data_IF_069920785907
#
_entry.id   IF_069920785907
#
_cell.length_a   1.000
_cell.length_b   1.000
_cell.length_c   1.000
_cell.angle_alpha   90.00
_cell.angle_beta   90.00
_cell.angle_gamma   90.00
#
_symmetry.space_group_name_H-M   'P 1'
#
loop_
_entity.id
_entity.type
_entity.pdbx_description
1 polymer ?
#
# COMPACT_ATOMS: atom_id res chain seq x y z
N UNK A 1 -14.20 29.47 5.52
CA UNK A 1 -13.87 28.30 4.29
C UNK A 1 -15.13 27.70 3.69
N UNK A 2 -15.21 26.93 2.82
CA UNK A 2 -16.33 26.31 2.14
C UNK A 2 -16.51 25.32 3.35
N UNK A 3 -16.00 24.30 3.97
CA UNK A 3 -16.60 23.39 5.24
C UNK A 3 -17.00 24.19 6.20
N UNK A 4 -16.56 25.36 6.36
CA UNK A 4 -17.00 26.08 7.80
C UNK A 4 -18.83 26.74 7.38
N UNK A 5 -18.53 26.85 5.66
CA UNK A 5 -20.23 27.22 5.23
C UNK A 5 -21.23 26.16 5.64
N UNK A 6 -20.57 25.16 4.70
CA UNK A 6 -21.31 23.51 4.70
C UNK A 6 -21.52 23.01 6.60
N UNK A 7 -20.51 23.27 7.55
CA UNK A 7 -20.97 23.34 8.93
C UNK A 7 -22.15 23.78 9.07
N UNK A 8 -22.28 25.51 8.65
CA UNK A 8 -23.51 26.44 8.58
C UNK A 8 -24.23 25.83 8.60
N UNK A 9 -24.72 25.51 7.34
CA UNK A 9 -25.69 25.64 5.93
C UNK A 9 -25.64 23.89 5.95
N UNK A 10 -25.91 22.98 6.53
CA UNK A 10 -26.00 21.69 6.18
C UNK A 10 -27.10 21.42 4.66
N UNK A 11 -28.02 21.88 4.79
CA UNK A 11 -29.07 22.05 4.12
C UNK A 11 -29.57 22.52 2.99
N UNK A 12 -27.99 23.47 2.51
CA UNK A 12 -28.34 24.50 1.62
C UNK A 12 -26.99 24.23 0.36
N UNK A 13 -27.50 24.53 -0.62
CA UNK A 13 -26.40 24.53 -1.57
C UNK A 13 -25.40 25.92 -1.70
N UNK A 14 -24.15 25.02 -1.95
CA UNK A 14 -22.80 26.23 -1.91
C UNK A 14 -23.17 27.40 -3.09
N UNK A 15 -23.54 28.75 -2.29
CA UNK A 15 -23.53 30.57 -2.97
C UNK A 15 -23.09 30.07 -4.57
N UNK A 16 -23.49 30.74 -5.35
CA UNK A 16 -23.07 30.92 -6.77
C UNK A 16 -21.64 31.19 -6.80
N UNK A 17 -21.17 32.30 -5.48
CA UNK A 17 -19.84 32.67 -5.98
C UNK A 17 -18.79 31.93 -5.41
N UNK A 18 -18.91 30.25 -4.87
CA UNK A 18 -17.99 29.55 -4.70
C UNK A 18 -18.12 28.16 -5.79
N UNK A 19 -16.81 28.82 -6.53
CA UNK A 19 -16.36 27.96 -7.58
C UNK A 19 -14.95 27.88 -7.69
N UNK A 20 -14.94 26.26 -8.16
CA UNK A 20 -13.80 25.44 -8.09
C UNK A 20 -12.55 25.98 -9.35
N UNK A 21 -11.75 25.42 -9.28
CA UNK A 21 -10.63 26.43 -10.00
C UNK A 21 -10.93 25.81 -11.47
N UNK A 22 -11.65 24.69 -11.40
CA UNK A 22 -11.65 23.89 -13.42
C UNK A 22 -13.43 24.48 -13.77
N UNK A 23 -14.00 25.00 -12.69
CA UNK A 23 -15.22 25.89 -13.22
C UNK A 23 -15.21 27.13 -13.51
N UNK A 24 -14.00 27.94 -13.80
CA UNK A 24 -13.31 28.87 -13.73
C UNK A 24 -13.00 28.75 -15.46
N UNK A 25 -14.28 29.84 -16.41
CA UNK A 25 -13.75 29.73 -17.41
C UNK A 25 -12.56 30.59 -17.97
N UNK A 26 -11.88 30.09 -18.95
CA UNK A 26 -10.30 29.61 -19.25
C UNK A 26 -9.91 31.25 -19.86
N UNK A 27 -11.19 31.59 -20.71
CA UNK A 27 -10.82 32.44 -21.78
C UNK A 27 -10.67 34.13 -20.71
N UNK A 28 -11.46 33.67 -19.47
CA UNK A 28 -11.75 35.09 -19.00
C UNK A 28 -10.38 35.48 -18.20
N UNK A 29 -9.99 33.94 -17.81
CA UNK A 29 -8.50 34.14 -17.07
C UNK A 29 -7.35 34.30 -18.21
N UNK A 30 -7.55 34.43 -19.25
CA UNK A 30 -5.99 34.82 -20.24
C UNK A 30 -6.87 36.36 -20.61
N UNK A 31 -8.11 36.38 -20.42
CA UNK A 31 -7.95 38.10 -20.44
C UNK A 31 -7.37 38.67 -19.38
N UNK A 32 -8.14 38.56 -17.96
CA UNK A 32 -7.37 39.15 -16.46
C UNK A 32 -6.04 38.73 -16.78
N UNK A 33 -5.33 37.97 -17.03
CA UNK A 33 -3.70 37.89 -16.72
C UNK A 33 -3.33 38.55 -18.15
N UNK A 34 -3.71 38.70 -19.08
CA UNK A 34 -3.42 40.17 -19.94
C UNK A 34 -3.52 41.47 -19.60
N UNK A 35 -4.28 41.33 -18.68
CA UNK A 35 -5.03 42.89 -18.26
C UNK A 35 -3.45 43.44 -17.39
N UNK A 36 -3.36 42.35 -16.69
CA UNK A 36 -2.37 42.72 -15.51
C UNK A 36 -1.04 42.57 -16.47
N UNK A 37 -1.00 41.86 -17.11
CA UNK A 37 0.79 41.35 -18.09
C UNK A 37 1.20 43.18 -18.64
N UNK A 38 0.43 43.64 -18.79
CA UNK A 38 0.32 45.08 -19.58
C UNK A 38 1.40 45.73 -18.32
N UNK A 39 1.61 46.11 -17.28
CA UNK A 39 1.74 46.37 -15.82
C UNK A 39 2.81 46.04 -15.09
N UNK A 40 3.01 44.78 -16.09
CA UNK A 40 3.98 43.25 -14.75
C UNK A 40 5.23 43.12 -16.09
N UNK A 41 6.39 43.15 -15.70
CA UNK A 41 7.63 43.14 -16.77
C UNK A 41 8.03 41.84 -17.20
N UNK A 42 7.75 41.36 -15.68
CA UNK A 42 7.99 39.41 -15.51
C UNK A 42 6.87 38.74 -15.73
N UNK A 43 6.87 37.37 -16.46
CA UNK A 43 6.02 36.68 -16.79
C UNK A 43 5.48 36.52 -15.22
N UNK A 44 4.04 36.53 -15.61
CA UNK A 44 3.16 36.16 -14.37
C UNK A 44 3.17 34.31 -14.70
N UNK A 45 3.00 33.84 -13.29
CA UNK A 45 2.73 32.37 -13.12
C UNK A 45 1.23 32.19 -12.89
N UNK A 46 0.30 31.63 -13.50
CA UNK A 46 -0.67 31.62 -13.88
C UNK A 46 -1.10 29.79 -14.08
N UNK A 47 -1.87 29.36 -13.71
CA UNK A 47 -2.25 27.68 -14.07
C UNK A 47 -3.20 27.86 -14.30
N UNK A 48 -3.74 27.31 -15.52
CA UNK A 48 -4.98 27.37 -16.22
C UNK A 48 -5.51 25.97 -15.49
N UNK A 49 -6.57 25.30 -14.95
CA UNK A 49 -7.05 23.85 -14.45
C UNK A 49 -8.20 24.17 -15.50
N UNK A 50 -8.21 22.71 -15.96
CA UNK A 50 -9.28 22.45 -17.43
C UNK A 50 -9.82 21.35 -16.69
N UNK A 51 -11.54 20.57 -16.88
CA UNK A 51 -12.01 19.88 -16.47
C UNK A 51 -11.32 18.79 -17.41
N UNK A 52 -11.72 17.15 -16.51
CA UNK A 52 -11.07 16.32 -17.23
C UNK A 52 -11.88 15.50 -18.66
N UNK A 53 -11.44 15.52 -19.28
CA UNK A 53 -11.86 14.82 -20.58
C UNK A 53 -11.60 16.22 -22.00
N UNK A 54 -10.56 16.97 -21.29
CA UNK A 54 -10.26 18.43 -22.53
C UNK A 54 -9.55 18.11 -23.46
N UNK A 55 -9.86 18.70 -24.67
CA UNK A 55 -9.18 18.02 -25.74
C UNK A 55 -8.34 18.41 -26.08
N UNK A 56 -7.13 17.83 -27.17
CA UNK A 56 -5.97 18.82 -26.90
C UNK A 56 -5.82 19.93 -28.31
N UNK A 57 -7.31 20.37 -28.63
CA UNK A 57 -7.52 21.28 -29.69
C UNK A 57 -7.84 22.17 -28.73
N UNK A 58 -8.67 22.44 -27.92
CA UNK A 58 -8.93 23.02 -26.42
C UNK A 58 -7.89 23.56 -26.10
N UNK A 59 -6.65 22.69 -25.64
CA UNK A 59 -5.82 23.36 -25.00
C UNK A 59 -4.59 24.07 -26.17
N UNK A 60 -4.94 23.60 -27.15
CA UNK A 60 -4.02 24.13 -28.55
C UNK A 60 -4.52 25.78 -28.46
N UNK A 61 -5.96 25.92 -28.63
CA UNK A 61 -6.54 27.27 -28.99
C UNK A 61 -6.29 28.15 -27.82
N UNK A 62 -6.27 27.42 -26.36
CA UNK A 62 -5.72 28.04 -24.92
C UNK A 62 -4.37 28.89 -25.16
N UNK A 63 -3.52 27.82 -26.00
CA UNK A 63 -2.34 28.29 -25.94
C UNK A 63 -2.49 29.64 -27.06
N UNK A 64 -2.76 29.71 -28.19
CA UNK A 64 -2.90 29.78 -29.15
C UNK A 64 -3.65 31.66 -28.91
N UNK A 65 -4.98 31.79 -27.80
CA UNK A 65 -5.37 32.46 -27.52
C UNK A 65 -4.24 33.88 -26.66
N UNK A 66 -3.37 32.79 -25.59
CA UNK A 66 -2.92 33.32 -24.62
C UNK A 66 -1.30 34.07 -25.32
N UNK A 67 -1.49 33.36 -26.38
CA UNK A 67 -0.50 34.17 -27.53
C UNK A 67 -0.63 35.23 -27.98
N UNK A 68 -1.65 34.95 -28.67
CA UNK A 68 -2.45 36.66 -29.17
C UNK A 68 -2.86 37.72 -28.33
N UNK A 69 -3.17 37.96 -26.87
CA UNK A 69 -2.89 38.29 -25.98
C UNK A 69 -2.16 38.68 -24.99
N UNK A 70 -0.52 38.60 -25.60
CA UNK A 70 0.55 38.80 -25.65
C UNK A 70 1.15 38.77 -24.02
N UNK A 71 1.01 37.02 -23.38
CA UNK A 71 1.17 36.54 -22.20
C UNK A 71 2.08 36.28 -22.15
N UNK A 72 3.47 36.77 -21.26
CA UNK A 72 4.43 36.32 -21.08
C UNK A 72 4.53 34.19 -20.95
N UNK A 73 3.38 34.01 -20.45
CA UNK A 73 3.70 32.70 -20.10
C UNK A 73 2.44 32.42 -19.05
N UNK A 74 1.70 31.11 -19.46
CA UNK A 74 0.54 30.55 -19.12
C UNK A 74 0.89 28.72 -19.08
N UNK A 75 0.37 28.13 -18.14
CA UNK A 75 0.62 26.48 -17.30
C UNK A 75 -0.73 26.33 -17.88
N UNK A 76 -1.00 24.90 -18.15
CA UNK A 76 -2.03 24.59 -18.40
C UNK A 76 -2.22 23.16 -17.69
N UNK A 77 -3.33 23.02 -17.08
CA UNK A 77 -2.99 21.44 -15.98
C UNK A 77 -4.88 21.10 -16.68
N UNK A 78 -4.86 19.90 -17.12
CA UNK A 78 -5.93 19.43 -17.41
C UNK A 78 -6.18 18.04 -16.09
N UNK A 79 -7.09 17.82 -16.01
CA UNK A 79 -7.76 16.72 -14.74
C UNK A 79 -7.38 15.21 -14.97
N UNK A 80 -6.87 14.55 -14.13
CA UNK A 80 -6.19 13.19 -14.37
C UNK A 80 -5.37 13.29 -15.55
N UNK A 81 -4.32 14.27 -16.20
CA UNK A 81 -3.02 14.07 -16.98
C UNK A 81 -2.20 13.53 -16.25
N UNK A 82 -1.91 13.74 -14.84
CA UNK A 82 -0.88 13.58 -14.21
C UNK A 82 -1.32 13.00 -12.88
N UNK A 83 -0.69 11.18 -12.95
CA UNK A 83 -0.80 11.04 -11.64
C UNK A 83 0.21 11.84 -10.57
N UNK A 84 -0.79 11.98 -9.41
CA UNK A 84 0.00 12.53 -8.04
C UNK A 84 0.32 14.25 -7.80
N UNK A 85 -0.15 14.70 -8.85
CA UNK A 85 -0.17 15.91 -8.32
C UNK A 85 -0.94 16.81 -7.51
N UNK A 86 -2.45 16.62 -7.86
CA UNK A 86 -3.41 17.03 -7.07
C UNK A 86 -4.26 15.48 -6.94
N UNK A 87 -4.66 15.36 -5.43
CA UNK A 87 -5.43 14.06 -4.90
C UNK A 87 -6.80 14.25 -4.59
N UNK A 88 -7.55 14.23 -4.75
CA UNK A 88 -9.21 14.58 -4.50
C UNK A 88 -9.32 13.48 -3.41
N UNK A 89 -10.27 13.93 -2.42
CA UNK A 89 -10.33 13.14 -0.85
C UNK A 89 -10.58 12.18 -1.13
N UNK A 90 -11.30 11.53 -2.06
CA UNK A 90 -11.75 10.17 -2.62
C UNK A 90 -10.33 9.30 -3.17
N UNK A 91 -9.33 10.03 -3.51
CA UNK A 91 -8.05 9.20 -4.21
C UNK A 91 -7.23 9.31 -2.98
N UNK A 92 -6.93 10.53 -1.71
CA UNK A 92 -6.19 9.79 -0.82
C UNK A 92 -7.38 8.75 0.16
N UNK A 93 -8.72 8.79 0.30
CA UNK A 93 -9.12 7.83 0.60
C UNK A 93 -8.74 6.09 0.39
N UNK A 94 -8.50 5.94 -0.81
CA UNK A 94 -7.95 4.94 -1.25
C UNK A 94 -6.58 4.59 -0.89
N UNK A 95 -5.80 5.68 -0.73
CA UNK A 95 -4.61 5.50 0.23
C UNK A 95 -4.47 5.43 1.61
N UNK A 96 -5.41 5.55 2.56
CA UNK A 96 -5.57 5.22 3.41
C UNK A 96 -5.71 3.68 3.78
N UNK A 97 -4.37 3.81 4.78
CA UNK A 97 -4.25 2.21 5.31
C UNK A 97 -5.08 2.26 6.67
N UNK A 98 -5.78 1.00 6.79
CA UNK A 98 -6.31 0.88 8.35
C UNK A 98 -5.62 1.27 9.05
N UNK A 99 -5.80 2.47 10.13
CA UNK A 99 -5.01 2.75 11.55
C UNK A 99 -4.81 1.32 12.18
N UNK A 100 -3.41 0.97 12.50
CA UNK A 100 -2.99 0.06 13.27
C UNK A 100 -3.72 0.29 15.01
N UNK A 101 -4.40 -1.21 15.36
CA UNK A 101 -4.65 -1.37 16.47
C UNK A 101 -3.43 -1.26 17.59
N UNK A 102 -3.60 -0.72 19.02
CA UNK A 102 -2.66 -1.04 19.68
C UNK A 102 -2.57 -2.68 20.22
N UNK A 103 -3.00 -3.40 19.50
CA UNK A 103 -3.24 -5.05 20.03
C UNK A 103 -3.29 -5.31 18.95
N UNK A 104 -2.39 -6.24 17.75
CA UNK A 104 -2.87 -7.65 17.21
C UNK A 104 -2.94 -8.88 17.78
N UNK A 105 -4.09 -9.62 16.92
CA UNK A 105 -3.78 -10.89 16.96
C UNK A 105 -2.56 -11.30 16.44
N UNK A 106 -1.66 -12.36 16.76
CA UNK A 106 -0.62 -12.54 15.59
C UNK A 106 -0.55 -14.01 15.92
N UNK A 107 0.23 -14.53 14.42
CA UNK A 107 0.31 -15.84 14.28
C UNK A 107 1.59 -16.25 14.55
N UNK A 108 2.82 -17.24 15.21
CA UNK A 108 3.68 -17.51 15.90
C UNK A 108 4.61 -18.54 14.99
N UNK A 109 5.55 -18.70 14.73
CA UNK A 109 6.00 -19.97 13.89
C UNK A 109 7.60 -19.66 13.71
N UNK A 110 8.23 -20.80 14.64
CA UNK A 110 9.89 -21.16 14.79
C UNK A 110 10.27 -21.69 13.15
N UNK A 111 10.61 -20.94 12.45
CA UNK A 111 11.13 -21.99 10.78
C UNK A 111 12.86 -22.02 11.51
N UNK A 112 13.36 -22.66 10.78
CA UNK A 112 14.73 -22.87 10.45
C UNK A 112 15.17 -22.51 9.28
N UNK A 113 16.20 -21.94 9.50
CA UNK A 113 16.88 -21.10 8.14
C UNK A 113 18.14 -21.38 7.95
N UNK A 114 18.71 -21.81 6.83
CA UNK A 114 20.02 -22.18 7.06
C UNK A 114 20.67 -23.29 8.09
N UNK A 115 19.87 -23.53 9.11
CA UNK A 115 20.08 -24.58 10.07
C UNK A 115 20.23 -23.59 11.37
N UNK A 116 19.29 -22.41 11.03
CA UNK A 116 19.22 -21.68 12.66
C UNK A 116 17.97 -21.27 12.87
N UNK A 117 17.75 -21.26 13.96
CA UNK A 117 16.24 -21.14 14.67
C UNK A 117 15.77 -19.69 14.36
N UNK A 118 14.87 -19.43 13.74
CA UNK A 118 14.35 -18.20 13.64
C UNK A 118 12.66 -17.90 14.16
N UNK A 119 12.74 -16.77 14.46
CA UNK A 119 11.06 -16.19 14.94
C UNK A 119 10.39 -15.93 13.60
N UNK A 120 9.06 -15.86 13.33
CA UNK A 120 8.47 -15.42 12.51
C UNK A 120 6.87 -15.29 13.09
N UNK A 121 6.53 -14.17 13.27
CA UNK A 121 5.38 -13.64 13.91
C UNK A 121 4.79 -12.95 12.52
N UNK A 122 3.61 -13.19 12.42
CA UNK A 122 2.27 -12.41 11.29
C UNK A 122 1.58 -11.64 12.52
N UNK A 123 1.19 -10.24 12.74
CA UNK A 123 0.02 -9.79 13.26
C UNK A 123 -0.64 -9.32 11.89
N UNK A 124 -2.12 -10.07 12.68
CA UNK A 124 -3.68 -9.42 11.92
C UNK A 124 -4.36 -9.01 12.32
N UNK A 125 -4.80 -8.04 11.06
CA UNK A 125 -6.07 -7.15 11.39
C UNK A 125 -7.15 -7.99 11.12
N UNK A 126 -8.14 -8.45 11.43
CA UNK A 126 -9.68 -9.09 11.29
C UNK A 126 -9.20 -10.03 10.63
N UNK A 127 -8.31 -11.11 10.96
CA UNK A 127 -7.95 -12.33 10.64
C UNK A 127 -6.90 -12.42 8.79
N UNK A 128 -6.73 -10.90 8.66
CA UNK A 128 -5.62 -10.63 7.37
C UNK A 128 -4.37 -10.43 7.85
N UNK A 129 -3.50 -11.40 6.89
CA UNK A 129 -1.87 -10.19 7.81
C UNK A 129 -2.01 -8.61 7.49
N UNK A 130 -1.02 -8.19 8.43
CA UNK A 130 -1.15 -6.95 8.69
C UNK A 130 0.37 -6.22 8.66
N UNK A 131 1.11 -7.11 9.58
CA UNK A 131 2.57 -6.82 9.48
C UNK A 131 3.49 -7.91 9.60
N UNK A 132 4.54 -8.16 10.05
CA UNK A 132 5.58 -8.95 9.91
C UNK A 132 7.06 -8.86 10.69
N UNK A 133 6.95 -9.41 11.41
CA UNK A 133 8.18 -9.70 12.19
C UNK A 133 9.34 -10.98 12.32
N UNK A 134 10.25 -10.49 11.47
CA UNK A 134 11.28 -12.36 11.25
C UNK A 134 12.86 -11.71 11.61
N UNK A 135 12.85 -12.25 12.48
CA UNK A 135 14.09 -12.60 12.65
C UNK A 135 15.38 -13.86 13.64
N UNK A 136 16.87 -13.98 13.85
CA UNK A 136 17.33 -15.17 14.21
C UNK A 136 17.00 -14.90 15.73
N UNK A 137 16.29 -16.16 16.60
CA UNK A 137 16.71 -16.27 18.14
C UNK A 137 18.16 -16.27 18.22
N UNK A 138 18.83 -15.03 18.44
CA UNK A 138 20.29 -15.40 18.86
C UNK A 138 20.01 -14.00 20.12
N UNK A 139 20.76 -15.18 20.70
CA UNK A 139 21.42 -14.17 22.36
C UNK A 139 20.59 -13.79 23.45
N UNK A 140 19.33 -13.49 23.52
CA UNK A 140 18.60 -13.43 24.44
C UNK A 140 18.09 -14.92 25.23
N UNK A 141 18.20 -14.68 26.67
CA UNK A 141 17.51 -16.05 27.24
C UNK A 141 15.95 -16.13 26.95
N UNK A 142 15.45 -15.07 26.81
CA UNK A 142 13.95 -14.55 26.68
C UNK A 142 13.39 -14.88 24.98
N UNK A 143 14.19 -14.84 24.45
CA UNK A 143 13.49 -15.81 23.11
C UNK A 143 14.27 -17.33 22.96
N UNK A 144 14.76 -18.06 23.61
CA UNK A 144 15.61 -18.99 23.80
C UNK A 144 14.18 -20.03 24.48
N UNK A 145 13.94 -19.38 25.30
CA UNK A 145 12.95 -20.07 26.41
C UNK A 145 11.38 -19.97 25.81
N UNK A 146 10.99 -19.55 24.84
CA UNK A 146 9.72 -19.16 24.35
C UNK A 146 8.99 -20.80 24.36
N UNK A 147 7.58 -20.83 24.57
CA UNK A 147 6.79 -21.93 24.30
C UNK A 147 6.31 -22.36 22.69
N UNK A 148 6.75 -23.54 22.87
CA UNK A 148 7.12 -24.17 21.44
C UNK A 148 5.32 -24.19 20.40
N UNK A 149 4.66 -24.43 21.90
CA UNK A 149 3.25 -24.49 21.98
C UNK A 149 2.32 -23.79 22.21
N UNK A 150 1.94 -23.02 21.30
CA UNK A 150 1.35 -21.65 21.57
C UNK A 150 -0.16 -21.46 21.30
N UNK A 151 -0.93 -21.32 22.15
CA UNK A 151 -2.93 -21.28 21.93
C UNK A 151 -3.34 -19.92 21.20
N UNK A 152 -2.53 -18.76 21.60
CA UNK A 152 -2.68 -17.57 21.24
C UNK A 152 -1.58 -16.60 21.40
N UNK A 153 -1.32 -15.50 20.42
CA UNK A 153 -0.67 -14.84 20.62
C UNK A 153 -0.98 -13.34 20.22
N UNK A 154 -0.63 -12.20 20.70
CA UNK A 154 -0.53 -10.82 20.34
C UNK A 154 0.12 -9.75 20.27
N UNK A 155 0.50 -9.06 19.71
CA UNK A 155 1.24 -7.96 19.38
C UNK A 155 0.77 -6.87 19.73
N UNK A 156 1.57 -6.11 20.86
CA UNK A 156 0.99 -4.95 21.81
C UNK A 156 2.43 -3.78 21.07
N UNK A 157 1.50 -2.69 20.91
CA UNK A 157 2.44 -1.50 20.16
C UNK A 157 2.98 -0.63 21.57
N UNK A 158 4.04 -0.74 21.86
CA UNK A 158 4.53 0.18 22.75
C UNK A 158 4.46 1.82 22.90
N UNK A 159 4.88 2.37 21.49
CA UNK A 159 5.07 3.60 20.94
C UNK A 159 6.93 3.26 20.71
N UNK A 160 7.35 4.46 20.02
CA UNK A 160 8.53 4.85 19.28
C UNK A 160 9.52 3.01 18.57
N UNK A 161 8.88 2.32 17.96
CA UNK A 161 9.12 1.03 17.13
C UNK A 161 8.87 0.16 18.03
N UNK A 162 8.98 0.12 19.54
CA UNK A 162 9.46 -1.17 20.16
C UNK A 162 7.63 -2.15 20.27
N UNK A 163 7.81 -3.31 19.79
CA UNK A 163 6.34 -3.74 20.21
C UNK A 163 6.56 -5.50 21.56
N UNK A 164 5.91 -5.40 22.03
CA UNK A 164 5.65 -6.61 22.68
C UNK A 164 5.16 -8.06 22.74
N UNK A 165 5.27 -9.06 22.62
CA UNK A 165 4.71 -10.06 22.11
C UNK A 165 4.45 -11.15 23.18
N UNK A 166 3.14 -11.27 23.65
CA UNK A 166 2.74 -11.93 24.76
C UNK A 166 2.28 -13.58 23.67
N UNK A 167 2.49 -14.22 24.66
CA UNK A 167 2.35 -15.62 24.60
C UNK A 167 1.55 -16.56 24.82
N UNK A 168 -0.29 -17.00 25.10
CA UNK A 168 -0.74 -17.83 26.11
C UNK A 168 -0.30 -19.21 25.75
N UNK A 169 -0.52 -20.07 26.65
CA UNK A 169 0.14 -21.88 26.51
C UNK A 169 -0.99 -22.21 27.69
N UNK A 170 -0.54 -23.54 27.46
CA UNK A 170 -1.42 -24.46 28.92
C UNK A 170 -0.62 -23.87 30.05
N UNK A 171 0.28 -23.61 30.07
CA UNK A 171 1.17 -23.04 31.31
C UNK A 171 1.09 -21.80 31.55
N UNK A 172 0.44 -21.09 30.41
CA UNK A 172 0.26 -19.52 31.59
C UNK A 172 0.48 -18.75 30.39
N UNK A 173 1.16 -16.88 30.14
CA UNK A 173 0.65 -16.26 29.52
C UNK A 173 2.71 -15.91 29.86
N UNK A 174 3.37 -15.55 28.57
CA UNK A 174 4.98 -15.32 28.68
C UNK A 174 4.95 -14.13 27.95
N UNK A 175 5.89 -12.52 28.46
CA UNK A 175 5.52 -11.55 27.54
C UNK A 175 6.72 -11.38 27.23
N UNK A 176 7.34 -11.46 26.06
CA UNK A 176 8.69 -10.71 25.55
C UNK A 176 8.44 -9.07 25.40
N UNK A 177 9.22 -8.31 26.28
CA UNK A 177 9.61 -7.04 26.08
C UNK A 177 10.36 -6.68 24.69
N UNK A 178 9.52 -5.96 23.69
CA UNK A 178 10.50 -5.28 22.76
C UNK A 178 11.08 -6.28 21.56
N UNK A 179 10.12 -7.33 21.82
CA UNK A 179 10.58 -8.91 20.41
C UNK A 179 11.57 -8.50 19.47
N UNK A 180 10.42 -7.44 18.92
CA UNK A 180 11.45 -6.82 17.71
C UNK A 180 12.85 -6.16 17.62
N UNK A 181 13.59 -5.88 18.88
CA UNK A 181 14.30 -4.99 19.03
C UNK A 181 15.64 -6.21 19.49
N UNK A 182 15.65 -7.73 19.29
CA UNK A 182 16.32 -8.42 19.61
C UNK A 182 16.49 -9.49 17.89
N UNK A 183 15.40 -9.35 17.48
CA UNK A 183 15.19 -10.11 16.32
C UNK A 183 16.05 -9.91 15.12
N UNK A 184 16.53 -8.16 15.07
CA UNK A 184 16.78 -7.16 13.86
C UNK A 184 18.29 -7.43 13.36
N UNK A 185 18.53 -7.97 13.00
CA UNK A 185 19.65 -7.15 11.99
C UNK A 185 19.21 -6.16 10.78
N UNK A 186 19.41 -4.79 10.33
CA UNK A 186 19.82 -3.90 9.61
C UNK A 186 18.51 -4.35 8.01
N UNK A 187 19.06 -4.85 7.51
CA UNK A 187 18.74 -5.35 6.43
C UNK A 187 17.48 -6.32 6.46
N UNK A 188 17.36 -7.26 7.54
CA UNK A 188 16.38 -7.95 7.84
C UNK A 188 15.12 -7.10 7.87
N UNK A 189 15.44 -6.17 9.10
CA UNK A 189 14.29 -4.80 9.59
C UNK A 189 13.74 -4.03 8.55
N UNK A 190 14.23 -3.93 7.27
CA UNK A 190 13.86 -3.36 6.16
C UNK A 190 13.07 -4.08 5.40
N UNK A 191 13.43 -5.47 5.32
CA UNK A 191 12.63 -6.49 4.55
C UNK A 191 11.63 -6.49 5.51
N UNK A 192 11.05 -6.45 6.82
CA UNK A 192 9.99 -6.87 7.29
C UNK A 192 9.10 -5.63 7.50
N UNK A 193 9.63 -4.38 7.44
CA UNK A 193 9.37 -3.13 7.16
C UNK A 193 8.15 -2.93 5.55
N UNK A 194 9.06 -3.32 4.66
CA UNK A 194 8.66 -2.95 3.02
C UNK A 194 7.21 -3.70 3.18
N UNK A 195 7.46 -5.08 3.53
CA UNK A 195 6.41 -6.19 3.64
C UNK A 195 4.87 -5.58 4.60
N UNK A 196 5.22 -5.74 5.34
CA UNK A 196 4.45 -5.03 6.47
C UNK A 196 3.88 -3.58 5.82
N UNK A 197 4.69 -2.81 5.14
CA UNK A 197 3.97 -1.52 4.57
C UNK A 197 3.01 -1.82 3.52
N UNK A 198 3.52 -3.31 2.78
CA UNK A 198 2.52 -3.53 1.29
C UNK A 198 1.15 -4.19 1.79
N UNK A 199 1.55 -5.15 3.26
CA UNK A 199 0.30 -5.73 3.87
C UNK A 199 -0.59 -4.58 4.45
N UNK A 200 -0.22 -3.52 5.24
CA UNK A 200 -1.01 -2.46 5.54
C UNK A 200 -1.41 -0.91 4.34
N UNK A 201 -1.15 -1.46 3.73
CA UNK A 201 -1.26 -0.91 1.86
C UNK A 201 -2.57 -2.01 1.01
N UNK A 202 -3.04 -2.62 2.21
CA UNK A 202 -4.01 -3.90 1.11
C UNK A 202 -3.14 -4.47 -0.27
N UNK A 203 -2.15 -4.26 -0.17
CA UNK A 203 -1.18 -4.93 -1.38
C UNK A 203 -1.78 -6.79 -1.10
N UNK A 204 -2.79 -7.40 -1.84
CA UNK A 204 -2.91 -8.53 -2.09
C UNK A 204 -1.81 -9.53 -1.49
N UNK A 205 -2.07 -10.43 -0.68
CA UNK A 205 -0.48 -11.45 -0.30
C UNK A 205 0.02 -12.38 -1.22
N UNK A 206 -1.02 -12.80 -1.96
CA UNK A 206 -0.31 -13.65 -3.40
C UNK A 206 0.94 -12.65 -4.51
N UNK A 207 0.07 -11.25 -4.48
CA UNK A 207 1.10 -10.57 -5.16
C UNK A 207 2.85 -10.31 -4.42
N UNK A 208 2.65 -10.18 -2.80
CA UNK A 208 3.62 -10.23 -1.69
C UNK A 208 4.55 -11.60 -1.90
N UNK A 209 3.77 -12.50 -1.93
CA UNK A 209 4.36 -13.53 -1.79
C UNK A 209 5.04 -14.14 -3.17
N UNK A 210 4.51 -13.58 -4.19
CA UNK A 210 5.02 -13.74 -5.60
C UNK A 210 6.62 -12.91 -5.50
N UNK A 211 6.56 -11.61 -5.04
CA UNK A 211 7.75 -11.22 -5.25
C UNK A 211 8.74 -11.51 -4.70
N UNK A 212 8.64 -11.98 -3.38
CA UNK A 212 9.33 -12.71 -2.03
C UNK A 212 9.85 -13.66 -2.75
N UNK A 213 9.00 -14.48 -3.13
CA UNK A 213 9.53 -15.64 -4.24
C UNK A 213 10.09 -16.07 -5.29
N UNK A 214 10.39 -14.93 -5.87
CA UNK A 214 11.59 -14.45 -6.85
C UNK A 214 12.76 -14.44 -6.58
N UNK A 215 13.00 -13.94 -5.06
CA UNK A 215 14.73 -13.72 -4.84
C UNK A 215 14.82 -15.31 -5.64
N UNK A 216 16.56 -14.96 -6.10
CA UNK A 216 17.38 -15.79 -6.09
C UNK A 216 17.98 -16.48 -4.58
N UNK A 217 17.91 -17.78 -4.71
CA UNK A 217 18.25 -18.58 -3.35
C UNK A 217 17.38 -19.98 -3.02
N UNK A 218 18.62 -20.58 -2.38
CA UNK A 218 17.99 -22.14 -1.90
C UNK A 218 17.23 -21.97 -1.26
N UNK A 219 16.25 -23.09 -1.07
CA UNK A 219 14.58 -23.41 -0.82
C UNK A 219 14.85 -22.97 0.57
N UNK A 220 16.19 -23.02 1.90
CA UNK A 220 15.81 -22.71 2.39
C UNK A 220 16.51 -21.10 2.67
N UNK A 221 16.84 -20.28 2.03
CA UNK A 221 16.54 -18.99 1.91
C UNK A 221 15.88 -17.97 2.69
N UNK A 222 15.84 -17.15 3.48
CA UNK A 222 15.16 -15.97 4.05
C UNK A 222 14.06 -15.84 3.37
N UNK A 223 13.92 -15.33 2.07
CA UNK A 223 12.53 -14.88 1.03
C UNK A 223 11.75 -16.37 0.99
N UNK A 224 12.52 -17.48 0.46
CA UNK A 224 11.66 -18.90 0.24
C UNK A 224 10.83 -19.02 1.35
N UNK A 225 11.76 -19.01 2.76
CA UNK A 225 10.76 -19.37 3.73
C UNK A 225 10.09 -18.29 3.94
N UNK A 226 10.16 -17.52 3.86
CA UNK A 226 8.85 -16.17 4.29
C UNK A 226 7.91 -16.62 3.47
N UNK A 227 7.99 -16.66 1.99
CA UNK A 227 7.41 -16.80 0.80
C UNK A 227 6.44 -18.04 1.22
N UNK A 228 7.39 -19.18 1.31
CA UNK A 228 6.02 -20.48 2.48
C UNK A 228 5.28 -20.00 3.27
N UNK A 229 5.63 -19.85 4.62
CA UNK A 229 4.66 -18.95 5.17
C UNK A 229 3.71 -18.33 5.48
N UNK A 230 4.22 -17.11 4.22
CA UNK A 230 3.03 -16.23 3.94
C UNK A 230 2.06 -16.70 2.97
N UNK A 231 2.50 -17.72 2.13
CA UNK A 231 1.38 -18.90 1.54
C UNK A 231 -0.18 -19.00 2.09
N UNK A 232 0.23 -19.32 3.70
CA UNK A 232 -0.74 -19.88 4.40
C UNK A 232 -2.13 -18.84 4.26
N UNK A 233 -1.76 -17.70 4.01
CA UNK A 233 -3.17 -16.69 4.34
C UNK A 233 -3.73 -16.50 2.59
N UNK A 234 -3.17 -17.11 1.48
CA UNK A 234 -3.83 -16.79 0.71
C UNK A 234 -5.37 -18.13 0.32
N UNK A 235 -6.29 -16.82 -0.01
CA UNK A 235 -7.42 -17.55 0.08
C UNK A 235 -7.41 -18.48 -1.16
N UNK A 236 -8.42 -19.76 -0.62
CA UNK A 236 -8.45 -20.85 -1.67
C UNK A 236 -9.60 -20.43 -2.87
N UNK A 237 -9.23 -20.65 -4.01
CA UNK A 237 -10.32 -20.97 -5.17
C UNK A 237 -10.09 -19.26 -5.97
N UNK A 238 -9.11 -18.45 -5.12
CA UNK A 238 -8.67 -17.21 -5.94
C UNK A 238 -8.20 -17.55 -7.16
N UNK A 239 -8.41 -17.23 -8.07
CA UNK A 239 -8.31 -17.00 -9.53
C UNK A 239 -6.90 -16.33 -10.31
N UNK A 240 -5.99 -16.67 -10.68
CA UNK A 240 -4.77 -16.01 -11.04
C UNK A 240 -4.67 -15.16 -12.85
N UNK A 241 -5.44 -14.23 -12.86
CA UNK A 241 -6.25 -13.64 -14.05
C UNK A 241 -4.45 -13.56 -14.77
N UNK A 242 -4.24 -13.68 -16.02
CA UNK A 242 -3.84 -13.14 -17.13
C UNK A 242 -2.48 -14.53 -16.81
N UNK A 243 -2.44 -15.45 -16.39
CA UNK A 243 -1.97 -16.61 -16.64
C UNK A 243 -2.47 -17.52 -17.11
N UNK A 244 -2.16 -18.16 -18.42
CA UNK A 244 -2.07 -19.64 -18.82
C UNK A 244 -1.60 -20.97 -17.97
N UNK A 245 -2.03 -22.10 -17.87
CA UNK A 245 -1.39 -23.01 -17.74
C UNK A 245 -0.04 -23.40 -18.46
N UNK A 246 1.11 -23.34 -18.03
CA UNK A 246 2.29 -23.99 -18.65
C UNK A 246 2.23 -25.27 -19.22
N UNK A 247 1.29 -26.23 -18.92
CA UNK A 247 1.17 -27.76 -19.12
C UNK A 247 -0.34 -28.12 -20.00
N UNK A 248 -1.17 -27.44 -20.55
CA UNK A 248 -2.13 -27.55 -20.92
C UNK A 248 -2.36 -26.16 -21.85
N UNK A 249 -2.07 -25.11 -21.64
CA UNK A 249 -2.02 -23.63 -21.99
C UNK A 249 -3.71 -23.57 -21.78
N UNK A 250 -4.40 -23.91 -21.10
CA UNK A 250 -5.64 -23.22 -21.02
C UNK A 250 -5.98 -22.39 -20.11
N UNK A 251 -6.69 -21.48 -20.58
CA UNK A 251 -6.97 -19.71 -20.37
C UNK A 251 -7.85 -20.38 -18.93
N UNK A 252 -8.77 -20.86 -18.56
CA UNK A 252 -9.71 -20.87 -17.78
C UNK A 252 -9.49 -20.96 -15.74
N UNK A 253 -7.74 -20.74 -16.38
CA UNK A 253 -7.29 -20.13 -14.84
C UNK A 253 -6.48 -20.49 -13.62
N UNK A 254 -5.67 -20.65 -13.40
CA UNK A 254 -4.86 -21.17 -12.46
C UNK A 254 -5.90 -20.62 -10.76
N UNK A 255 -6.00 -21.55 -10.12
CA UNK A 255 -6.35 -21.10 -9.02
C UNK A 255 -5.32 -21.38 -7.59
N UNK A 256 -5.54 -20.84 -6.71
CA UNK A 256 -5.04 -21.17 -5.12
C UNK A 256 -5.77 -22.10 -4.70
N UNK A 257 -5.31 -23.15 -4.32
CA UNK A 257 -5.77 -24.24 -3.35
C UNK A 257 -4.45 -24.90 -2.85
N UNK A 258 -4.90 -24.70 -1.30
CA UNK A 258 -3.68 -24.65 0.14
C UNK A 258 -2.25 -24.08 -0.51
N UNK A 259 -2.26 -22.74 -1.08
CA UNK A 259 -1.60 -21.74 -1.03
C UNK A 259 -0.59 -22.18 -2.36
N UNK A 260 -0.58 -23.52 -3.14
CA UNK A 260 -0.53 -23.79 -3.90
C UNK A 260 -0.72 -23.33 -5.62
N UNK A 261 -0.84 -23.50 -6.46
CA UNK A 261 -1.11 -22.43 -7.54
C UNK A 261 -1.55 -24.05 -8.65
N UNK A 262 -2.98 -24.07 -8.99
CA UNK A 262 -3.38 -25.96 -9.44
C UNK A 262 -4.25 -24.84 -10.76
N UNK A 263 -3.78 -25.80 -11.75
CA UNK A 263 -4.63 -25.76 -12.95
C UNK A 263 -5.94 -26.80 -12.91
N UNK A 264 -7.64 -26.65 -12.53
CA UNK A 264 -8.51 -27.08 -12.67
C UNK A 264 -8.52 -28.17 -14.20
N UNK A 265 -7.92 -27.70 -15.17
CA UNK A 265 -7.86 -28.17 -16.30
C UNK A 265 -7.00 -29.84 -16.47
N UNK A 266 -6.78 -29.63 -16.08
CA UNK A 266 -5.21 -30.99 -16.02
C UNK A 266 -4.58 -31.21 -14.74
N UNK A 267 -4.72 -30.47 -13.46
CA UNK A 267 -4.48 -30.85 -12.43
C UNK A 267 -3.06 -30.71 -12.22
N UNK A 268 -2.42 -30.14 -12.72
CA UNK A 268 -0.89 -29.31 -12.74
C UNK A 268 -0.82 -28.85 -11.67
N UNK A 269 0.08 -28.93 -10.84
CA UNK A 269 0.19 -28.27 -9.87
C UNK A 269 1.68 -27.43 -9.05
N UNK A 270 1.50 -26.16 -8.67
CA UNK A 270 2.91 -25.55 -8.71
C UNK A 270 2.91 -24.88 -7.14
N UNK A 271 3.21 -25.78 -6.28
CA UNK A 271 3.79 -25.13 -5.28
C UNK A 271 4.71 -24.56 -4.29
N UNK A 272 5.70 -24.17 -5.22
CA UNK A 272 7.04 -23.94 -5.13
C UNK A 272 7.74 -22.86 -4.90
#
# INVERSE_FOLDING_TARGET
>A
NVQQWRDLNPDKDLPEYFVESDQIDWQMRIKMQSAMQKHIDHSISSTINLPKGTTTDTVSELYLQAWSQDLKGVTVYVEGSRQGVLVSDEQMASTTHSKRPKILTADVFYPTILGEQWLLVVGLLEGKPYELFCGRINGTEQLHNMPRTIESAQVERKGQGRYDLELVNQKGTVIIEGFNLHLELPEQASLNRMISTALRHNVPIQFVVEQIGKSEGDFQSLSKVLARYLKRYIVDGLTREGKECPECHSDLGLVYQEGCLTCQSCGFAKCG
#
